data_IF_757558037325
#
_entry.id   IF_757558037325
#
_cell.length_a   1.000
_cell.length_b   1.000
_cell.length_c   1.000
_cell.angle_alpha   90.00
_cell.angle_beta   90.00
_cell.angle_gamma   90.00
#
_symmetry.space_group_name_H-M   'P 1'
#
loop_
_entity.id
_entity.type
_entity.pdbx_description
1 polymer ?
#
# COMPACT_ATOMS: atom_id res chain seq x y z
N UNK A 1 -8.11 20.62 19.07
CA UNK A 1 -9.76 20.56 19.01
C UNK A 1 -10.90 19.87 19.80
N UNK A 2 -10.96 18.92 18.24
CA UNK A 2 -11.94 17.35 19.13
C UNK A 2 -11.26 16.45 19.86
N UNK A 3 -10.25 16.19 19.70
CA UNK A 3 -9.32 15.34 20.34
C UNK A 3 -9.49 14.92 21.61
N UNK A 4 -9.54 16.13 22.63
CA UNK A 4 -9.79 16.45 24.05
C UNK A 4 -11.10 16.29 24.09
N UNK A 5 -12.11 16.64 23.16
CA UNK A 5 -13.52 16.41 23.44
C UNK A 5 -13.77 14.66 23.50
N UNK A 6 -13.19 14.49 22.32
CA UNK A 6 -13.14 12.77 22.50
C UNK A 6 -12.71 11.85 23.34
N UNK A 7 -11.87 12.58 23.98
CA UNK A 7 -10.34 11.58 24.87
C UNK A 7 -9.62 11.16 23.86
N UNK A 8 -9.13 11.38 23.11
CA UNK A 8 -8.12 10.70 21.54
C UNK A 8 -6.95 10.95 21.51
N UNK A 9 -6.09 10.35 21.58
CA UNK A 9 -4.52 10.71 21.56
C UNK A 9 -3.78 11.18 20.70
N UNK A 10 -4.44 10.75 19.13
CA UNK A 10 -4.38 11.57 18.13
C UNK A 10 -5.81 11.32 16.78
N UNK A 11 -5.19 11.47 15.67
CA UNK A 11 -6.28 11.74 14.82
C UNK A 11 -6.83 10.22 14.50
N UNK A 12 -8.07 9.25 14.52
CA UNK A 12 -8.53 8.38 13.90
C UNK A 12 -8.23 8.08 12.80
N UNK A 13 -8.90 9.22 11.97
CA UNK A 13 -9.34 9.21 10.40
C UNK A 13 -7.95 9.81 9.67
N UNK A 14 -6.62 9.81 10.07
CA UNK A 14 -5.86 10.40 8.86
C UNK A 14 -5.74 9.92 7.99
N UNK A 15 -5.42 10.21 7.06
CA UNK A 15 -5.37 9.80 5.75
C UNK A 15 -3.55 9.38 5.63
N UNK A 16 -2.98 10.11 6.19
CA UNK A 16 -1.23 9.44 6.19
C UNK A 16 -1.17 7.69 6.33
N UNK A 17 -0.74 6.96 5.70
CA UNK A 17 -0.48 5.81 5.70
C UNK A 17 0.43 5.52 6.71
N UNK A 18 -0.04 4.89 8.00
CA UNK A 18 0.05 4.44 9.52
C UNK A 18 -0.21 3.05 9.59
N UNK A 19 0.47 1.80 9.18
CA UNK A 19 0.74 0.46 9.41
C UNK A 19 -0.36 -0.01 11.16
N UNK A 20 -0.02 0.56 12.32
CA UNK A 20 -0.70 0.72 13.46
C UNK A 20 -2.49 0.99 13.30
N UNK A 21 -2.88 1.63 11.95
CA UNK A 21 -4.20 1.99 11.72
C UNK A 21 -4.88 0.98 10.65
N UNK A 22 -3.71 0.05 10.43
CA UNK A 22 -4.02 -1.01 9.27
C UNK A 22 -5.06 -2.01 10.12
N UNK A 23 -6.55 -2.26 9.42
CA UNK A 23 -7.74 -3.11 10.05
C UNK A 23 -7.65 -3.82 9.05
N UNK A 24 -7.04 -5.16 9.09
CA UNK A 24 -6.61 -6.27 8.51
C UNK A 24 -7.83 -7.10 8.44
N UNK A 25 -8.75 -6.69 7.39
CA UNK A 25 -9.96 -7.54 6.74
C UNK A 25 -9.56 -8.85 6.34
N UNK A 26 -10.55 -10.15 5.76
CA UNK A 26 -9.95 -11.55 5.64
C UNK A 26 -8.71 -11.12 4.30
N UNK A 27 -9.47 -9.99 3.57
CA UNK A 27 -8.49 -10.07 1.87
C UNK A 27 -7.35 -9.42 2.40
N UNK A 28 -7.39 -8.06 3.51
CA UNK A 28 -5.81 -7.64 3.62
C UNK A 28 -5.16 -8.57 4.17
N UNK A 29 -5.81 -9.95 5.46
CA UNK A 29 -4.78 -10.89 5.78
C UNK A 29 -4.18 -11.37 5.16
N UNK A 30 -5.19 -12.45 3.49
CA UNK A 30 -5.25 -12.98 2.90
C UNK A 30 -3.29 -12.52 1.62
N UNK A 31 -4.11 -11.24 0.99
CA UNK A 31 -3.33 -10.70 0.30
C UNK A 31 -1.70 -10.32 0.79
N UNK A 32 -1.59 -9.86 2.56
CA UNK A 32 -0.53 -9.97 3.61
C UNK A 32 0.25 -11.19 3.49
N UNK A 33 -0.27 -12.36 3.41
CA UNK A 33 0.34 -13.93 3.92
C UNK A 33 1.00 -14.50 2.31
N UNK A 34 -0.12 -13.85 1.55
CA UNK A 34 0.66 -13.83 0.12
C UNK A 34 1.87 -13.29 -0.36
N UNK A 35 1.76 -11.75 -0.10
CA UNK A 35 3.33 -11.25 -0.01
C UNK A 35 4.41 -12.07 0.69
N UNK A 36 4.17 -12.44 1.86
CA UNK A 36 5.01 -12.84 2.66
C UNK A 36 5.65 -13.97 2.52
N UNK A 37 4.42 -14.99 2.12
CA UNK A 37 5.46 -16.40 1.16
C UNK A 37 5.45 -16.03 0.07
N UNK A 38 5.49 -15.23 -0.81
CA UNK A 38 6.29 -14.97 -1.73
C UNK A 38 7.20 -14.68 -2.02
N UNK A 39 7.66 -13.64 -1.07
CA UNK A 39 9.20 -12.98 -0.70
C UNK A 39 9.91 -14.31 0.12
N UNK A 40 9.47 -14.66 1.08
CA UNK A 40 10.31 -15.72 1.67
C UNK A 40 10.68 -16.91 1.19
N UNK A 41 9.89 -17.35 0.14
CA UNK A 41 10.33 -18.54 -0.92
C UNK A 41 10.87 -17.78 -2.26
N UNK A 42 11.28 -16.63 -2.16
CA UNK A 42 11.47 -16.31 -3.54
C UNK A 42 10.99 -16.52 -4.81
N UNK A 43 9.87 -15.95 -4.54
CA UNK A 43 8.65 -16.21 -5.93
C UNK A 43 8.86 -15.27 -7.35
N UNK A 44 10.11 -14.88 -7.20
CA UNK A 44 10.02 -13.55 -8.43
C UNK A 44 9.27 -12.38 -8.20
N UNK A 45 8.59 -12.10 -9.10
CA UNK A 45 7.44 -10.96 -9.21
C UNK A 45 6.03 -11.95 -8.83
N UNK A 46 5.31 -10.58 -7.82
CA UNK A 46 4.48 -10.44 -6.82
C UNK A 46 3.32 -9.36 -7.58
N UNK A 47 2.70 -9.74 -8.19
CA UNK A 47 1.23 -8.24 -8.73
C UNK A 47 0.59 -8.23 -6.74
N UNK A 48 0.53 -6.83 -6.61
CA UNK A 48 -0.68 -6.15 -5.32
C UNK A 48 -1.38 -5.44 -6.43
N UNK A 49 -2.85 -5.47 -6.66
CA UNK A 49 -3.55 -4.47 -7.21
C UNK A 49 -4.82 -4.16 -6.69
N UNK A 50 -5.59 -3.00 -6.57
CA UNK A 50 -6.84 -2.35 -5.64
C UNK A 50 -7.02 -0.78 -6.10
N UNK A 51 -8.09 -0.88 -5.23
CA UNK A 51 -8.46 0.67 -5.97
C UNK A 51 -8.24 2.03 -5.44
N UNK A 52 -7.89 2.77 -5.73
CA UNK A 52 -7.61 4.04 -5.38
C UNK A 52 -8.18 4.43 -3.65
N UNK A 53 -6.94 3.96 -2.90
CA UNK A 53 -7.12 4.61 -1.27
C UNK A 53 -8.07 3.13 -0.84
N UNK A 54 -7.50 1.91 -1.45
CA UNK A 54 -7.59 0.06 -0.46
C UNK A 54 -7.07 -0.23 0.28
N UNK A 55 -5.92 1.24 0.49
CA UNK A 55 -4.76 0.64 1.06
C UNK A 55 -3.52 -0.16 1.28
N UNK A 56 -3.29 -0.26 -0.24
CA UNK A 56 -2.07 -0.74 -0.86
C UNK A 56 -0.81 -0.76 -0.40
N UNK A 57 -0.57 0.58 0.05
CA UNK A 57 0.70 1.18 0.48
C UNK A 57 0.83 1.05 2.20
N UNK A 58 -0.48 1.08 2.27
CA UNK A 58 -0.19 0.56 3.74
C UNK A 58 0.00 -0.71 4.29
N UNK A 59 -0.47 -1.58 3.25
CA UNK A 59 -0.47 -2.98 3.42
C UNK A 59 0.72 -3.60 3.06
N UNK A 60 1.75 -2.93 2.03
CA UNK A 60 3.40 -3.04 1.67
C UNK A 60 4.06 -2.46 2.83
N UNK A 61 3.87 -1.74 3.55
CA UNK A 61 4.82 -1.16 4.79
C UNK A 61 4.63 -2.31 5.88
N UNK A 62 3.39 -2.36 6.10
CA UNK A 62 3.16 -3.37 6.84
C UNK A 62 3.61 -4.69 6.49
N UNK A 63 3.77 -5.38 5.29
CA UNK A 63 4.33 -6.26 4.96
C UNK A 63 5.67 -6.29 5.24
N UNK A 64 6.19 -5.09 4.45
CA UNK A 64 8.05 -4.64 5.13
C UNK A 64 8.65 -4.74 6.48
N UNK A 65 7.56 -4.71 7.20
CA UNK A 65 7.87 -4.49 9.60
C UNK A 65 7.78 -5.23 9.00
N UNK A 66 7.39 -6.47 9.23
CA UNK A 66 7.40 -7.83 9.02
C UNK A 66 8.28 -8.71 8.58
N UNK A 67 9.39 -7.74 7.54
CA UNK A 67 10.38 -8.65 7.18
C UNK A 67 11.25 -9.32 8.13
N UNK A 68 12.17 -10.10 8.09
CA UNK A 68 13.64 -10.52 8.91
C UNK A 68 14.22 -9.65 8.82
N UNK A 69 15.54 -9.31 9.64
CA UNK A 69 16.07 -8.22 9.12
C UNK A 69 17.40 -8.56 8.27
N UNK A 70 17.48 -9.99 7.88
CA UNK A 70 17.88 -9.86 6.86
C UNK A 70 17.38 -10.03 5.70
N UNK A 71 16.37 -9.34 5.69
CA UNK A 71 15.48 -9.42 3.83
C UNK A 71 16.20 -7.52 3.90
N UNK A 72 17.06 -6.92 3.01
CA UNK A 72 17.33 -6.21 2.33
C UNK A 72 15.96 -5.60 1.59
N UNK A 73 15.47 -4.74 1.91
CA UNK A 73 14.44 -4.00 0.92
C UNK A 73 14.89 -2.41 0.17
N UNK A 74 13.95 -2.45 -0.97
CA UNK A 74 13.94 -1.09 -1.46
C UNK A 74 12.54 -1.03 -1.72
N UNK A 75 11.91 0.57 -1.48
CA UNK A 75 10.84 0.94 -1.75
C UNK A 75 10.84 2.31 -2.85
N UNK A 76 10.28 2.37 -3.77
CA UNK A 76 10.16 3.16 -4.87
C UNK A 76 8.28 3.56 -4.68
N UNK A 77 8.01 4.61 -4.60
CA UNK A 77 7.09 5.31 -4.56
C UNK A 77 6.54 6.34 -5.10
N UNK A 78 7.27 6.73 -6.23
CA UNK A 78 6.46 7.29 -7.38
C UNK A 78 7.74 7.33 -8.44
N UNK A 79 7.10 6.09 -9.34
CA UNK A 79 7.75 5.37 -10.67
C UNK A 79 7.82 6.59 -11.78
N UNK A 80 7.13 7.71 -11.67
CA UNK A 80 6.90 8.46 -13.12
C UNK A 80 8.14 8.89 -13.21
N UNK A 81 9.41 7.82 -13.90
CA UNK A 81 11.10 7.98 -13.71
C UNK A 81 11.15 7.25 -15.54
N UNK A 82 12.57 7.53 -15.98
CA UNK A 82 13.10 6.88 -16.71
C UNK A 82 13.67 5.55 -16.14
N UNK A 83 14.28 4.80 -16.83
CA UNK A 83 14.34 3.40 -16.45
C UNK A 83 16.02 3.66 -15.66
N UNK A 84 17.05 5.04 -15.80
CA UNK A 84 17.95 4.76 -15.38
C UNK A 84 17.65 5.22 -13.88
N UNK A 85 16.84 6.56 -13.97
CA UNK A 85 16.19 7.02 -12.91
C UNK A 85 15.37 6.16 -11.68
N UNK A 86 14.79 4.98 -11.94
CA UNK A 86 14.58 3.87 -11.40
C UNK A 86 15.69 3.19 -10.58
N UNK A 87 16.78 2.54 -11.70
CA UNK A 87 17.96 2.10 -11.06
C UNK A 87 19.05 2.99 -10.21
N UNK A 88 18.90 4.40 -10.23
CA UNK A 88 19.55 4.89 -9.05
C UNK A 88 18.84 5.18 -7.91
N UNK A 89 17.34 5.45 -7.86
CA UNK A 89 16.22 5.21 -6.97
C UNK A 89 16.02 3.86 -6.21
N UNK A 90 16.32 2.74 -6.74
CA UNK A 90 16.48 1.26 -5.92
C UNK A 90 18.33 1.14 -5.21
N UNK A 91 18.89 1.34 -5.84
CA UNK A 91 20.33 1.85 -5.54
C UNK A 91 20.60 2.64 -4.01
N UNK A 92 19.89 3.83 -4.43
CA UNK A 92 19.91 4.66 -2.77
C UNK A 92 19.01 4.43 -2.42
N UNK A 93 18.18 3.73 -2.15
CA UNK A 93 17.25 2.96 -1.20
C UNK A 93 17.97 1.80 -0.30
N UNK A 94 18.62 1.07 -0.92
CA UNK A 94 19.77 -0.13 -0.23
C UNK A 94 20.95 0.94 0.16
N UNK A 95 20.99 2.43 0.12
CA UNK A 95 21.99 2.78 0.95
C UNK A 95 23.39 2.71 0.17
N UNK A 96 23.18 2.56 -1.28
CA UNK A 96 24.58 2.60 -2.28
C UNK A 96 25.01 3.76 -2.23
N UNK A 97 26.53 3.90 -2.36
CA UNK A 97 26.71 5.49 -3.14
C UNK A 97 26.50 5.20 -4.70
N UNK A 98 25.89 5.78 -5.26
CA UNK A 98 25.89 5.71 -6.98
C UNK A 98 27.66 5.70 -7.66
N UNK A 99 27.41 5.12 -8.23
CA UNK A 99 29.25 4.77 -8.91
C UNK A 99 28.90 4.66 -10.90
N UNK A 100 29.46 5.71 -11.09
CA UNK A 100 29.13 5.75 -12.56
C UNK A 100 28.32 6.31 -13.39
N UNK A 101 27.65 6.88 -14.40
CA UNK A 101 26.94 7.95 -15.07
C UNK A 101 25.94 6.88 -16.15
N UNK A 102 26.13 6.00 -16.75
CA UNK A 102 24.88 5.39 -17.74
C UNK A 102 24.36 4.19 -16.49
N UNK A 103 23.49 3.49 -17.01
CA UNK A 103 22.88 2.37 -17.28
C UNK A 103 23.26 1.17 -16.99
N UNK A 104 24.55 0.55 -17.39
CA UNK A 104 25.49 -0.14 -17.74
C UNK A 104 26.28 -0.26 -15.56
N UNK A 105 26.25 0.68 -15.75
CA UNK A 105 27.63 1.01 -14.50
C UNK A 105 26.23 0.77 -13.52
N UNK A 106 24.97 1.15 -13.10
CA UNK A 106 23.91 1.28 -12.23
C UNK A 106 23.41 -0.72 -12.11
N UNK A 107 23.41 -1.10 -13.38
CA UNK A 107 22.87 -2.60 -13.49
C UNK A 107 24.03 -3.36 -12.79
N UNK A 108 25.50 -3.05 -13.28
CA UNK A 108 26.51 -3.87 -12.51
C UNK A 108 26.72 -3.61 -11.18
N UNK A 109 26.58 -2.62 -10.86
CA UNK A 109 26.77 -2.21 -9.26
C UNK A 109 24.98 -2.76 -8.88
N UNK A 110 23.92 -2.96 -9.01
CA UNK A 110 22.98 -3.69 -8.70
C UNK A 110 23.24 -5.52 -8.62
N UNK A 111 23.39 -5.84 -9.64
CA UNK A 111 23.97 -6.97 -10.22
C UNK A 111 25.34 -7.27 -8.39
N UNK A 112 26.43 -6.52 -8.65
CA UNK A 112 27.45 -7.16 -7.41
C UNK A 112 26.71 -6.71 -6.15
N UNK A 113 26.05 -5.86 -5.72
CA UNK A 113 25.47 -5.96 -4.50
C UNK A 113 24.11 -7.24 -4.26
N UNK A 114 23.49 -7.45 -5.53
CA UNK A 114 22.49 -8.57 -5.49
C UNK A 114 23.71 -9.92 -4.97
N UNK A 115 24.51 -10.21 -5.90
CA UNK A 115 25.89 -11.49 -5.35
C UNK A 115 25.82 -11.16 -3.96
N UNK A 116 26.90 -10.50 -3.34
CA UNK A 116 27.14 -9.80 -2.14
C UNK A 116 26.00 -10.07 -1.06
N UNK A 117 24.57 -10.12 -1.55
CA UNK A 117 23.47 -10.59 -0.27
C UNK A 117 23.06 -12.38 -0.68
N UNK A 118 23.26 -12.57 -1.84
CA UNK A 118 23.27 -13.57 -1.99
C UNK A 118 23.92 -14.92 -1.07
N UNK A 119 25.54 -14.19 -1.04
CA UNK A 119 26.97 -15.53 -0.23
C UNK A 119 26.40 -15.28 0.97
N UNK A 120 25.41 -14.23 1.27
CA UNK A 120 25.37 -13.95 2.67
C UNK A 120 24.16 -14.33 3.17
N UNK A 121 23.31 -15.13 2.48
CA UNK A 121 21.98 -16.41 2.40
C UNK A 121 20.72 -15.27 2.59
N UNK A 122 21.33 -13.93 2.38
CA UNK A 122 19.90 -12.84 2.59
C UNK A 122 19.06 -13.00 1.12
N UNK A 123 17.87 -12.20 1.78
CA UNK A 123 17.22 -12.28 0.64
C UNK A 123 17.14 -10.67 0.15
N UNK A 124 16.54 -10.43 -1.30
CA UNK A 124 16.24 -8.93 -1.82
C UNK A 124 14.72 -8.65 -1.95
N UNK A 125 14.48 -7.38 -1.63
CA UNK A 125 12.81 -7.64 -2.35
C UNK A 125 12.81 -6.20 -2.69
N UNK A 126 12.48 -5.66 -4.02
CA UNK A 126 12.05 -4.45 -4.63
C UNK A 126 10.48 -4.44 -4.89
N UNK A 127 10.51 -2.62 -4.38
CA UNK A 127 8.43 -2.59 -3.73
C UNK A 127 8.59 -1.43 -4.96
N UNK A 128 7.93 -1.52 -5.70
CA UNK A 128 7.15 -0.64 -6.68
C UNK A 128 5.96 -0.34 -6.66
N UNK A 129 5.56 1.09 -5.91
CA UNK A 129 4.31 1.11 -5.77
C UNK A 129 3.76 1.94 -7.02
N UNK A 130 2.38 2.32 -7.14
CA UNK A 130 1.52 3.07 -8.72
C UNK A 130 2.55 2.46 -9.92
N UNK A 131 2.86 1.32 -9.66
CA UNK A 131 3.53 0.39 -11.13
C UNK A 131 2.41 1.30 -12.32
N UNK A 132 1.42 0.99 -12.31
CA UNK A 132 0.67 1.56 -13.61
C UNK A 132 1.32 2.65 -14.94
N UNK A 133 2.17 3.41 -13.67
CA UNK A 133 2.26 4.73 -14.08
C UNK A 133 3.76 4.79 -14.74
N UNK A 134 4.55 3.43 -14.56
CA UNK A 134 5.57 3.12 -15.40
C UNK A 134 5.51 2.88 -16.71
N UNK A 135 6.31 3.79 -17.37
CA UNK A 135 6.38 3.52 -19.34
C UNK A 135 6.54 2.17 -19.63
N UNK A 136 6.08 2.17 -20.83
CA UNK A 136 6.54 0.34 -21.49
C UNK A 136 8.10 -0.17 -20.81
N UNK A 137 9.04 0.81 -21.60
CA UNK A 137 10.61 0.71 -21.71
C UNK A 137 11.04 0.09 -20.19
N UNK A 138 10.63 0.94 -18.72
CA UNK A 138 10.85 0.59 -17.87
C UNK A 138 10.29 -0.58 -17.46
N UNK A 139 8.79 -0.76 -17.36
CA UNK A 139 8.59 -2.14 -17.13
C UNK A 139 9.04 -3.29 -17.77
N UNK A 140 10.00 -2.81 -19.45
CA UNK A 140 10.48 -4.08 -19.44
C UNK A 140 12.14 -4.25 -19.23
N UNK A 141 12.62 -3.00 -18.44
CA UNK A 141 13.88 -2.77 -17.67
C UNK A 141 13.38 -3.95 -16.41
N UNK A 142 12.11 -3.53 -15.99
CA UNK A 142 12.22 -4.25 -14.39
C UNK A 142 11.70 -5.49 -15.00
N UNK A 143 11.55 -6.01 -16.02
CA UNK A 143 11.50 -7.04 -16.46
C UNK A 143 12.82 -7.79 -16.65
N UNK A 144 13.60 -7.39 -17.15
CA UNK A 144 15.23 -7.77 -17.40
C UNK A 144 15.89 -7.65 -15.96
N UNK A 145 15.77 -6.71 -14.82
CA UNK A 145 16.30 -7.21 -13.96
C UNK A 145 15.92 -8.40 -13.16
N UNK A 146 14.40 -8.86 -13.70
CA UNK A 146 14.41 -10.54 -12.84
C UNK A 146 15.30 -11.31 -13.91
N UNK A 147 16.29 -11.20 -14.69
CA UNK A 147 16.91 -12.32 -15.25
C UNK A 147 18.21 -12.53 -14.57
N UNK A 148 18.53 -11.52 -13.29
CA UNK A 148 19.52 -11.25 -11.92
C UNK A 148 18.97 -12.62 -10.96
N UNK A 149 19.76 -13.75 -11.39
CA UNK A 149 19.78 -15.17 -11.00
C UNK A 149 20.93 -15.96 -11.08
N UNK A 150 20.87 -16.78 -10.13
CA UNK A 150 22.04 -17.68 -10.04
C UNK A 150 21.31 -18.98 -10.43
N UNK A 151 22.19 -20.36 -10.66
CA UNK A 151 21.48 -21.43 -11.12
C UNK A 151 20.37 -22.26 -10.44
N UNK A 152 19.96 -21.72 -9.11
CA UNK A 152 19.93 -22.14 -8.10
C UNK A 152 18.09 -21.44 -7.69
N UNK A 153 18.45 -20.12 -7.83
CA UNK A 153 17.33 -19.24 -6.76
C UNK A 153 17.57 -18.00 -7.93
N UNK A 154 16.41 -16.94 -7.85
CA UNK A 154 16.22 -15.56 -7.84
C UNK A 154 16.81 -14.79 -6.74
N UNK A 155 18.14 -13.69 -7.12
CA UNK A 155 18.39 -13.34 -6.45
C UNK A 155 18.16 -11.55 -5.82
N UNK A 156 16.91 -11.16 -5.88
CA UNK A 156 15.83 -10.48 -5.98
C UNK A 156 14.29 -11.06 -6.06
N UNK A 157 13.22 -10.88 -5.32
CA UNK A 157 12.01 -10.17 -5.80
C UNK A 157 10.90 -8.52 -5.96
N UNK A 158 10.87 -9.03 -6.57
CA UNK A 158 9.64 -7.41 -7.20
C UNK A 158 8.66 -7.71 -6.75
N UNK A 159 7.98 -6.69 -6.38
CA UNK A 159 6.64 -6.62 -5.67
C UNK A 159 5.92 -5.17 -6.72
N UNK A 160 5.39 -5.29 -7.48
CA UNK A 160 4.27 -4.52 -8.30
C UNK A 160 3.13 -4.59 -7.48
N UNK A 161 3.10 -2.96 -6.85
CA UNK A 161 1.91 -2.75 -6.83
C UNK A 161 1.51 -1.48 -7.45
N UNK A 162 -0.13 -1.62 -7.75
CA UNK A 162 -1.24 -0.47 -8.56
C UNK A 162 -2.29 -0.60 -8.49
N UNK A 163 -3.17 -0.05 -9.44
CA UNK A 163 -4.46 0.60 -9.15
C UNK A 163 -4.99 -0.87 -10.39
N UNK A 164 -6.11 -0.81 -10.32
CA UNK A 164 -6.68 -2.40 -11.52
C UNK A 164 -5.86 -1.90 -12.83
N UNK A 165 -5.45 -0.75 -13.56
CA UNK A 165 -5.02 -0.49 -14.40
C UNK A 165 -3.29 -1.00 -14.77
N UNK A 166 -3.17 -1.23 -13.75
CA UNK A 166 -2.05 -2.31 -13.73
C UNK A 166 -1.76 -3.76 -14.36
N UNK A 167 -3.05 -4.44 -14.14
CA UNK A 167 -3.54 -5.58 -14.61
C UNK A 167 -3.87 -5.09 -16.06
N UNK A 168 -4.67 -4.50 -16.78
CA UNK A 168 -4.86 -4.20 -17.74
C UNK A 168 -3.68 -3.94 -18.95
N UNK A 169 -2.92 -3.16 -18.34
CA UNK A 169 -1.45 -3.02 -18.68
C UNK A 169 -0.62 -4.45 -18.89
N UNK A 170 -0.42 -5.33 -17.89
CA UNK A 170 0.13 -6.15 -18.18
C UNK A 170 -0.49 -7.83 -18.91
N UNK A 171 -1.75 -7.06 -19.31
CA UNK A 171 -2.08 -7.96 -19.71
C UNK A 171 -1.92 -7.74 -21.61
N UNK A 172 -1.20 -6.44 -22.05
CA UNK A 172 -0.86 -6.05 -23.02
C UNK A 172 0.05 -6.82 -23.70
N UNK A 173 0.42 -7.07 -24.99
CA UNK A 173 1.10 -8.32 -25.84
C UNK A 173 2.55 -7.93 -25.23
N UNK A 174 2.68 -6.73 -25.70
CA UNK A 174 4.45 -6.33 -25.60
C UNK A 174 4.67 -6.50 -23.64
N UNK A 175 3.98 -7.00 -22.92
CA UNK A 175 4.08 -7.29 -21.26
C UNK A 175 3.77 -8.84 -21.27
N UNK A 176 3.64 -9.74 -22.51
CA UNK A 176 3.16 -10.95 -21.86
C UNK A 176 4.20 -11.72 -21.14
N UNK A 177 5.29 -11.54 -21.49
CA UNK A 177 6.96 -12.36 -21.06
C UNK A 177 6.98 -11.73 -19.10
N UNK A 178 6.76 -10.29 -19.01
CA UNK A 178 6.32 -10.04 -17.33
C UNK A 178 5.35 -10.72 -16.57
N UNK A 179 4.16 -10.77 -17.54
CA UNK A 179 3.21 -11.04 -16.79
C UNK A 179 3.42 -12.45 -16.41
N UNK A 180 3.94 -13.61 -17.32
CA UNK A 180 4.39 -14.84 -17.13
C UNK A 180 4.91 -15.11 -16.09
N UNK A 181 5.54 -14.26 -15.37
CA UNK A 181 6.81 -14.40 -14.70
C UNK A 181 6.04 -14.14 -13.09
N UNK A 182 5.10 -13.69 -13.16
CA UNK A 182 4.29 -13.08 -11.82
C UNK A 182 3.33 -14.52 -11.53
N UNK A 183 3.59 -15.21 -10.65
CA UNK A 183 3.65 -16.25 -9.54
C UNK A 183 2.42 -16.01 -8.73
N UNK A 184 2.69 -14.92 -8.26
CA UNK A 184 1.79 -14.28 -7.17
C UNK A 184 1.04 -12.86 -7.49
N UNK A 185 -0.26 -13.38 -7.08
CA UNK A 185 -1.26 -11.96 -7.84
C UNK A 185 -2.60 -11.64 -6.75
N UNK A 186 -2.04 -10.53 -5.65
CA UNK A 186 -2.70 -10.14 -5.05
C UNK A 186 -4.01 -8.85 -5.30
N UNK A 187 -5.36 -8.63 -4.76
CA UNK A 187 -6.57 -7.43 -4.99
C UNK A 187 -7.20 -7.21 -3.68
N UNK A 188 -6.85 -6.54 -3.82
CA UNK A 188 -7.25 -5.57 -2.21
C UNK A 188 -8.89 -4.71 -3.05
N UNK A 189 -10.04 -5.45 -2.42
CA UNK A 189 -11.17 -5.05 -2.64
C UNK A 189 -11.95 -3.77 -1.56
N UNK A 190 -12.35 -3.20 -2.00
CA UNK A 190 -13.15 -2.16 -0.80
C UNK A 190 -13.59 -3.25 0.30
N UNK A 191 -13.55 -2.32 1.44
CA UNK A 191 -14.41 -3.45 2.42
C UNK A 191 -15.89 -3.42 2.42
N UNK A 192 -16.31 -4.46 2.92
CA UNK A 192 -17.80 -4.84 2.79
C UNK A 192 -18.34 -4.19 4.16
N UNK A 193 -19.69 -3.87 3.66
CA UNK A 193 -20.86 -3.31 4.60
C UNK A 193 -20.38 -3.73 6.14
N UNK A 194 -20.32 -4.60 6.65
CA UNK A 194 -19.31 -5.65 7.75
C UNK A 194 -18.66 -5.23 7.82
N UNK A 195 -17.36 -5.00 7.42
CA UNK A 195 -16.27 -4.69 7.92
C UNK A 195 -16.25 -3.27 7.92
N UNK A 196 -17.01 -2.25 7.57
CA UNK A 196 -16.81 -0.76 7.75
C UNK A 196 -17.17 -0.35 9.20
N UNK A 197 -17.45 -0.65 9.86
CA UNK A 197 -18.15 -1.09 11.40
C UNK A 197 -16.96 -1.61 12.35
N UNK A 198 -16.68 -2.20 11.53
CA UNK A 198 -15.03 -3.22 12.33
C UNK A 198 -13.69 -2.11 11.85
N UNK A 199 -13.87 -1.80 10.89
CA UNK A 199 -12.52 -0.59 10.42
C UNK A 199 -12.86 1.15 11.63
N UNK A 200 -13.62 1.28 11.46
CA UNK A 200 -14.13 2.47 12.31
C UNK A 200 -13.88 2.50 13.66
N UNK A 201 -14.13 1.21 13.97
CA UNK A 201 -14.48 0.98 15.70
C UNK A 201 -12.87 0.87 15.68
N UNK A 202 -12.11 -0.45 14.73
CA UNK A 202 -10.45 -0.23 15.22
C UNK A 202 -10.04 0.94 15.08
N UNK A 203 -10.02 1.72 13.98
CA UNK A 203 -9.35 3.00 14.44
C UNK A 203 -9.45 4.09 15.47
N UNK A 204 -10.67 4.16 15.90
CA UNK A 204 -11.19 4.93 17.20
C UNK A 204 -10.07 4.37 18.39
N UNK A 205 -9.87 2.96 18.23
CA UNK A 205 -9.61 2.08 19.46
C UNK A 205 -8.03 2.67 19.47
N UNK A 206 -7.28 2.51 17.75
CA UNK A 206 -5.87 2.85 17.74
C UNK A 206 -5.99 4.01 18.54
N UNK A 207 -6.47 5.42 18.08
CA UNK A 207 -6.60 6.62 18.32
C UNK A 207 -6.22 7.12 19.58
N UNK A 208 -7.24 6.20 20.86
CA UNK A 208 -7.06 6.13 22.19
C UNK A 208 -8.60 6.26 22.53
N UNK A 209 -9.74 5.51 22.21
CA UNK A 209 -10.76 6.39 22.22
C UNK A 209 -11.30 5.41 23.18
N UNK A 210 -12.16 6.05 24.51
CA UNK A 210 -12.93 5.07 25.27
C UNK A 210 -14.47 5.08 25.07
N UNK A 211 -14.90 4.34 25.78
CA UNK A 211 -16.37 3.53 25.81
C UNK A 211 -17.47 4.64 25.15
N UNK A 212 -17.02 5.48 25.37
CA UNK A 212 -18.17 6.65 25.04
C UNK A 212 -17.86 7.62 23.62
N UNK A 213 -17.07 6.68 22.60
CA UNK A 213 -17.23 7.36 21.04
C UNK A 213 -17.46 6.37 20.33
N UNK A 214 -18.68 6.78 19.69
CA UNK A 214 -19.60 5.38 18.40
C UNK A 214 -20.11 6.11 17.38
N UNK A 215 -19.96 5.54 16.21
CA UNK A 215 -21.20 5.46 15.12
C UNK A 215 -21.96 4.79 15.18
N UNK A 216 -23.22 5.79 14.92
CA UNK A 216 -24.60 4.76 14.98
C UNK A 216 -24.76 4.02 13.84
N UNK A 217 -25.68 2.98 13.79
CA UNK A 217 -25.80 1.82 13.05
C UNK A 217 -26.31 3.01 11.28
N UNK A 218 -27.02 3.73 11.29
CA UNK A 218 -27.67 4.39 10.39
C UNK A 218 -26.25 5.61 9.98
N UNK A 219 -25.18 6.08 10.88
CA UNK A 219 -24.33 6.71 10.06
C UNK A 219 -23.33 5.66 9.67
N UNK A 220 -22.94 5.14 9.97
CA UNK A 220 -22.20 3.55 9.46
C UNK A 220 -22.96 3.14 8.15
N UNK A 221 -24.15 3.21 7.74
CA UNK A 221 -24.54 2.70 6.66
C UNK A 221 -24.19 3.94 5.77
N UNK A 222 -24.71 5.38 6.07
CA UNK A 222 -24.44 6.62 4.92
C UNK A 222 -22.93 6.53 4.78
N UNK A 223 -21.80 5.97 5.37
CA UNK A 223 -20.59 6.17 5.20
C UNK A 223 -19.80 5.00 4.48
N UNK A 224 -20.74 3.72 4.26
CA UNK A 224 -20.92 3.19 3.22
C UNK A 224 -21.00 3.12 1.96
N UNK A 225 -22.49 3.75 2.12
CA UNK A 225 -23.28 3.87 1.00
C UNK A 225 -22.35 5.22 0.19
N UNK A 226 -21.37 6.30 0.62
CA UNK A 226 -21.27 6.98 -0.17
C UNK A 226 -19.62 7.16 -0.20
N UNK A 227 -18.55 6.06 0.79
CA UNK A 227 -17.21 5.23 0.68
C UNK A 227 -17.29 3.98 -0.67
N UNK A 228 -18.35 3.69 -0.42
CA UNK A 228 -18.44 2.08 -1.39
C UNK A 228 -17.28 1.60 -0.83
N UNK A 229 -16.91 1.41 0.79
CA UNK A 229 -16.19 0.81 1.00
C UNK A 229 -14.92 1.05 1.31
N UNK A 230 -14.60 1.97 0.42
CA UNK A 230 -12.98 2.70 -0.40
C UNK A 230 -12.75 3.08 1.36
N UNK A 231 -11.26 2.70 2.04
CA UNK A 231 -10.78 3.67 3.04
C UNK A 231 -10.86 5.18 3.00
N UNK A 232 -9.95 5.50 1.87
CA UNK A 232 -9.72 6.76 2.14
C UNK A 232 -11.04 7.28 2.01
N UNK A 233 -11.98 7.52 1.78
CA UNK A 233 -13.17 7.65 1.80
C UNK A 233 -13.96 7.60 3.12
N UNK A 234 -14.22 6.61 3.56
CA UNK A 234 -13.98 6.50 4.80
C UNK A 234 -13.61 7.12 5.69
N UNK A 235 -12.54 7.16 5.92
CA UNK A 235 -11.45 8.60 6.62
C UNK A 235 -11.84 9.92 6.66
N UNK A 236 -12.25 10.41 5.33
CA UNK A 236 -12.75 11.65 4.97
C UNK A 236 -13.91 12.35 5.32
N UNK A 237 -15.02 11.21 5.09
CA UNK A 237 -16.27 11.26 5.98
C UNK A 237 -16.60 11.16 7.34
N UNK A 238 -15.60 10.28 7.76
CA UNK A 238 -15.30 9.90 9.80
C UNK A 238 -14.62 11.13 9.89
N UNK A 239 -13.37 11.64 9.50
CA UNK A 239 -13.34 13.07 10.46
C UNK A 239 -13.62 14.29 10.22
N UNK A 240 -14.95 14.48 8.85
CA UNK A 240 -15.54 15.57 9.20
C UNK A 240 -16.59 15.40 9.69
N UNK A 241 -17.28 14.02 10.23
CA UNK A 241 -18.11 13.60 10.44
C UNK A 241 -18.27 14.07 12.38
N UNK A 242 -16.75 13.51 12.77
CA UNK A 242 -16.48 13.70 14.15
C UNK A 242 -15.92 15.24 14.95
N UNK A 243 -15.87 16.06 13.55
CA UNK A 243 -15.82 17.54 13.34
C UNK A 243 -17.12 18.38 13.60
N UNK A 244 -18.46 17.69 13.00
CA UNK A 244 -19.65 17.68 13.26
C UNK A 244 -20.30 17.60 14.60
N UNK A 245 -19.50 16.51 14.93
CA UNK A 245 -20.32 16.16 16.30
C UNK A 245 -19.67 16.78 17.41
N UNK A 246 -18.19 16.91 17.22
CA UNK A 246 -17.70 18.42 18.18
C UNK A 246 -18.48 19.50 17.92
N UNK A 247 -18.93 19.89 17.15
CA UNK A 247 -19.82 21.57 17.02
C UNK A 247 -21.13 21.33 17.43
N UNK A 248 -21.64 20.01 17.40
CA UNK A 248 -22.83 20.06 17.80
C UNK A 248 -22.77 19.57 19.50
N UNK A 249 -21.66 19.17 20.09
CA UNK A 249 -21.12 18.60 21.45
C UNK A 249 -21.63 17.51 21.64
N UNK A 250 -21.62 16.29 20.97
CA UNK A 250 -22.03 15.07 20.65
C UNK A 250 -20.84 14.29 20.67
N UNK A 251 -20.94 13.35 21.47
CA UNK A 251 -19.91 11.91 21.65
C UNK A 251 -20.59 11.21 20.77
N UNK A 252 -21.75 10.98 20.78
CA UNK A 252 -22.20 10.14 19.55
C UNK A 252 -22.37 10.88 17.96
N UNK A 253 -21.48 9.85 16.93
CA UNK A 253 -21.65 10.26 15.91
C UNK A 253 -23.13 9.65 15.05
N UNK A 254 -24.11 10.33 14.97
CA UNK A 254 -25.50 10.37 14.18
C UNK A 254 -25.59 9.97 12.75
N UNK A 255 -26.37 9.80 11.99
CA UNK A 255 -26.92 10.10 10.55
C UNK A 255 -26.53 11.43 10.53
N UNK A 256 -27.02 12.55 11.04
CA UNK A 256 -27.10 14.15 11.07
C UNK A 256 -25.61 14.39 10.93
N UNK A 257 -24.83 14.18 11.44
CA UNK A 257 -23.35 14.44 11.36
C UNK A 257 -22.85 14.03 9.54
N UNK A 258 -22.68 12.72 9.81
CA UNK A 258 -22.28 12.75 8.48
C UNK A 258 -23.05 13.21 7.47
N UNK A 259 -24.20 13.70 7.45
CA UNK A 259 -24.92 14.40 6.29
C UNK A 259 -24.20 15.70 6.18
N UNK A 260 -24.25 16.10 7.67
CA UNK A 260 -22.84 17.88 7.16
C UNK A 260 -21.73 17.50 6.53
N UNK A 261 -21.13 16.42 7.36
CA UNK A 261 -19.71 15.91 6.28
C UNK A 261 -19.92 15.91 4.87
N UNK A 262 -20.86 14.74 4.29
CA UNK A 262 -21.19 14.61 3.27
C UNK A 262 -21.35 16.12 2.21
N UNK A 263 -22.01 16.88 2.30
CA UNK A 263 -22.59 18.13 2.07
C UNK A 263 -21.15 19.03 1.89
N UNK A 264 -20.25 19.13 2.79
CA UNK A 264 -18.89 19.26 3.05
C UNK A 264 -17.83 19.22 1.89
N UNK A 265 -17.86 17.59 1.58
CA UNK A 265 -17.29 16.70 0.46
C UNK A 265 -17.53 17.48 -0.94
N UNK A 266 -18.91 17.31 -1.11
CA UNK A 266 -19.76 17.64 -2.54
C UNK A 266 -19.60 19.23 -2.60
N UNK A 267 -19.65 19.92 -1.53
CA UNK A 267 -19.61 21.33 -2.10
C UNK A 267 -18.08 22.11 -2.20
N UNK A 268 -17.29 21.15 -2.69
CA UNK A 268 -15.32 21.17 -3.27
C UNK A 268 -15.65 21.04 -4.77
N UNK A 269 -16.45 20.57 -5.49
CA UNK A 269 -16.49 20.52 -7.07
C UNK A 269 -16.90 21.78 -7.62
#
# INVERSE_FOLDING_TARGET
MYLEFYGLNEFPFNITPDPRFLYYSPRHREAMDLLLYGIANRKGFIELTGEVGCGKTTTLRSVLSRLPHDVETALVLNPSMDGDQLLRSILKDFGLTIRGNDRLDYVEQLNEFLLMQAERGRNVVIVIDEAQDLGAEVMEQVRLLSNLETDEYKLMQIVLAGQPELRERLAQHDLRQLRQRILIRCHLSPLLEEEVIEYITHRLQVAGAGEGVWFEPEAIKKVYEYSNGIPRLINAVCDLAMLAGYAAQSLNIEESQVDRALQQLECKV
#
